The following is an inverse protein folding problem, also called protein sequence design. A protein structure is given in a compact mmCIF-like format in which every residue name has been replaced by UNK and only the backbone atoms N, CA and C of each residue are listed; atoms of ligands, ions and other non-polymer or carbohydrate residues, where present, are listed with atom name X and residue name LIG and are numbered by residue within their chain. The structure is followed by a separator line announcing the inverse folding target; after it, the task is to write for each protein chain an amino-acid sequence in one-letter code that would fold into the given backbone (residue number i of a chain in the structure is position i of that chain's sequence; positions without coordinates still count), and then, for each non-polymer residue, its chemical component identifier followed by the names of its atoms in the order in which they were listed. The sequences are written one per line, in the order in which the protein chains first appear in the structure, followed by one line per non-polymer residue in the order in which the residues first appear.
data_IF_930818905699
#
_entry.id   IF_930818905699
#
_cell.length_a   1.000
_cell.length_b   1.000
_cell.length_c   1.000
_cell.angle_alpha   90.00
_cell.angle_beta   90.00
_cell.angle_gamma   90.00
#
_symmetry.space_group_name_H-M   'P 1'
#
loop_
_entity.id
_entity.type
_entity.pdbx_description
1 polymer ?
#
# COMPACT_ATOMS: atom_id res chain seq x y z
N UNK A 1 5.55 -17.21 -1.53
CA UNK A 1 4.11 -17.07 -0.73
C UNK A 1 4.72 -17.94 1.19
N UNK A 2 5.12 -18.43 1.32
CA UNK A 2 5.31 -19.13 2.81
C UNK A 2 6.56 -18.64 3.17
N UNK A 3 7.72 -18.20 2.41
CA UNK A 3 8.88 -16.96 3.02
C UNK A 3 8.78 -15.58 2.94
N UNK A 4 7.64 -15.22 2.26
CA UNK A 4 6.77 -13.72 2.75
C UNK A 4 6.30 -13.42 4.34
N UNK A 5 5.32 -14.72 3.87
CA UNK A 5 4.50 -14.69 5.44
C UNK A 5 5.24 -15.04 6.70
N UNK A 6 6.73 -15.80 6.49
CA UNK A 6 7.63 -16.21 7.65
C UNK A 6 8.17 -15.09 8.20
N UNK A 7 8.90 -14.72 6.81
CA UNK A 7 9.53 -12.85 7.34
C UNK A 7 8.80 -11.84 7.78
N UNK A 8 7.13 -11.45 7.55
CA UNK A 8 6.32 -10.51 8.22
C UNK A 8 6.31 -10.34 9.51
N UNK A 9 6.14 -11.93 10.23
CA UNK A 9 6.24 -12.87 11.51
C UNK A 9 7.73 -12.31 12.20
N UNK A 10 8.40 -12.79 11.54
CA UNK A 10 9.46 -12.51 12.16
C UNK A 10 10.35 -10.88 12.54
N UNK A 11 9.61 -10.25 11.18
CA UNK A 11 9.65 -8.89 11.47
C UNK A 11 8.83 -8.13 12.34
N UNK A 12 7.28 -8.25 12.64
CA UNK A 12 6.49 -8.15 13.19
C UNK A 12 7.06 -7.41 14.44
N UNK A 13 8.32 -8.11 15.22
CA UNK A 13 8.67 -6.86 16.25
C UNK A 13 9.07 -5.47 15.87
N UNK A 14 9.94 -5.17 14.66
CA UNK A 14 10.43 -4.13 14.70
C UNK A 14 9.34 -3.09 14.24
N UNK A 15 8.16 -3.00 13.85
CA UNK A 15 6.63 -2.40 14.08
C UNK A 15 6.77 -2.04 15.57
N UNK A 16 7.13 -2.36 16.34
CA UNK A 16 6.98 -1.48 18.09
C UNK A 16 7.97 -1.01 18.41
N UNK A 17 9.34 -0.70 17.12
CA UNK A 17 10.28 -0.41 17.49
C UNK A 17 10.47 1.04 16.64
N UNK A 18 9.73 0.95 15.62
CA UNK A 18 9.28 2.15 14.51
C UNK A 18 8.36 2.31 14.31
N UNK A 19 6.95 3.07 14.54
CA UNK A 19 6.22 2.97 14.50
C UNK A 19 5.43 3.58 12.91
N UNK A 20 6.15 4.13 12.40
CA UNK A 20 6.47 4.87 11.22
C UNK A 20 6.85 4.10 10.21
N UNK A 21 7.25 2.98 10.42
CA UNK A 21 7.91 1.37 9.50
C UNK A 21 6.55 1.41 8.50
N UNK A 22 5.47 1.04 9.21
CA UNK A 22 4.39 0.40 8.33
C UNK A 22 3.59 1.39 7.66
N UNK A 23 3.42 2.92 8.26
CA UNK A 23 2.79 3.89 7.09
C UNK A 23 3.84 4.09 5.79
N UNK A 24 5.09 3.67 6.11
CA UNK A 24 6.19 4.15 4.58
C UNK A 24 5.80 2.72 3.97
N UNK A 25 5.23 1.41 4.43
CA UNK A 25 4.89 0.17 3.64
C UNK A 25 3.82 0.54 3.18
N UNK A 26 2.89 0.96 4.11
CA UNK A 26 1.23 0.87 3.33
C UNK A 26 1.63 2.27 2.29
N UNK A 27 2.26 2.71 2.51
CA UNK A 27 2.52 4.13 1.11
C UNK A 27 3.01 3.39 -0.25
N UNK A 28 4.36 2.83 -0.38
CA UNK A 28 5.44 2.00 -1.15
C UNK A 28 4.94 0.96 -2.17
N UNK A 29 4.59 -0.05 -1.10
CA UNK A 29 3.72 -1.18 -1.40
C UNK A 29 2.84 -1.33 -2.58
N UNK A 30 1.59 -0.34 -2.57
CA UNK A 30 0.72 0.33 -3.54
C UNK A 30 1.43 0.14 -4.63
N UNK A 31 2.34 1.68 -4.67
CA UNK A 31 3.16 1.45 -5.83
C UNK A 31 3.70 0.56 -6.44
N UNK A 32 4.35 -0.55 -5.74
CA UNK A 32 4.50 -1.73 -6.34
C UNK A 32 3.96 -3.03 -7.24
N UNK A 33 2.76 -3.12 -6.61
CA UNK A 33 1.58 -3.27 -7.04
C UNK A 33 1.06 -2.99 -8.22
N UNK A 34 0.62 -1.76 -7.93
CA UNK A 34 0.42 -1.15 -9.31
C UNK A 34 1.12 -1.56 -10.49
N UNK A 35 2.66 -1.30 -10.50
CA UNK A 35 3.49 -1.42 -11.10
C UNK A 35 3.97 -2.99 -12.04
N UNK A 36 3.51 -4.39 -10.67
CA UNK A 36 3.44 -5.45 -11.16
C UNK A 36 1.37 -5.90 -11.79
N UNK A 37 0.98 -5.57 -11.42
CA UNK A 37 -0.37 -5.16 -11.99
C UNK A 37 -0.75 -4.87 -13.29
N UNK A 38 0.05 -3.50 -13.32
CA UNK A 38 0.14 -2.41 -14.86
C UNK A 38 0.78 -3.74 -15.63
N UNK A 39 1.87 -4.40 -15.33
CA UNK A 39 2.85 -5.13 -16.39
C UNK A 39 1.71 -6.30 -16.91
N UNK A 40 0.70 -6.37 -15.95
CA UNK A 40 0.09 -7.68 -16.96
C UNK A 40 -1.14 -7.76 -17.33
N UNK A 41 -2.19 -6.30 -16.67
CA UNK A 41 -2.73 -5.40 -17.94
C UNK A 41 -2.18 -4.84 -19.34
N UNK A 42 -1.07 -4.30 -19.58
CA UNK A 42 -0.51 -4.21 -20.49
C UNK A 42 -0.36 -4.54 -21.28
N UNK A 43 -0.26 -5.87 -21.61
CA UNK A 43 -0.29 -7.15 -22.75
C UNK A 43 -1.85 -7.08 -22.53
N UNK A 44 -2.86 -6.44 -22.47
CA UNK A 44 -3.68 -6.56 -23.18
C UNK A 44 -4.31 -5.53 -24.18
N UNK A 45 -5.17 -5.72 -24.99
CA UNK A 45 -5.60 -4.80 -25.92
C UNK A 45 -5.94 -3.63 -25.26
N UNK A 46 -6.52 -2.95 -24.74
CA UNK A 46 -6.84 -1.98 -23.79
C UNK A 46 -6.68 -0.43 -24.19
N UNK A 47 -7.48 0.67 -23.82
CA UNK A 47 -6.88 2.07 -23.71
C UNK A 47 -6.30 2.29 -22.49
N UNK A 48 -5.08 3.26 -22.27
CA UNK A 48 -4.05 3.48 -21.08
C UNK A 48 -5.38 3.92 -19.92
N UNK A 49 -6.01 4.57 -20.67
CA UNK A 49 -6.99 4.70 -19.01
C UNK A 49 -8.09 3.76 -18.21
N UNK A 50 -8.49 2.33 -19.46
CA UNK A 50 -8.41 1.53 -18.88
C UNK A 50 -7.76 0.10 -17.83
N UNK A 51 -6.14 0.47 -18.61
CA UNK A 51 -5.32 -0.26 -17.93
C UNK A 51 -5.25 0.63 -16.76
N UNK A 52 -4.82 1.49 -16.70
CA UNK A 52 -4.78 2.32 -15.45
C UNK A 52 -6.16 2.26 -14.29
N UNK A 53 -7.21 2.23 -14.60
CA UNK A 53 -8.33 2.34 -13.92
C UNK A 53 -8.39 0.72 -13.37
N UNK A 54 -8.32 -0.66 -14.06
CA UNK A 54 -8.07 -1.66 -13.53
C UNK A 54 -7.33 -1.68 -13.13
N UNK A 55 -6.00 -1.21 -12.59
CA UNK A 55 -4.63 -1.87 -12.17
C UNK A 55 -5.20 -0.72 -10.41
N UNK A 56 -5.64 0.29 -10.67
CA UNK A 56 -6.08 1.06 -9.59
C UNK A 56 -6.69 0.32 -8.53
N UNK A 57 -8.22 -0.38 -9.48
CA UNK A 57 -9.58 -0.59 -8.86
C UNK A 57 -8.86 -1.93 -8.11
N UNK A 58 -8.26 -2.83 -8.95
CA UNK A 58 -7.45 -4.12 -8.13
C UNK A 58 -6.74 -3.57 -7.16
N UNK A 59 -5.72 -3.32 -7.06
CA UNK A 59 -4.95 -2.86 -6.19
C UNK A 59 -5.24 -2.32 -4.79
N UNK A 60 -6.40 -1.23 -4.90
CA UNK A 60 -7.31 -0.51 -4.21
C UNK A 60 -7.82 -1.91 -3.35
N UNK A 61 -8.99 -2.83 -4.19
CA UNK A 61 -9.65 -3.53 -3.49
C UNK A 61 -8.85 -4.65 -2.44
N UNK A 62 -7.63 -5.09 -2.77
CA UNK A 62 -6.81 -6.29 -2.04
C UNK A 62 -6.43 -5.58 -0.95
N UNK A 63 -6.22 -4.04 -1.10
CA UNK A 63 -5.95 -3.21 0.42
C UNK A 63 -6.88 -3.22 1.20
N UNK A 64 -8.15 -2.91 0.95
CA UNK A 64 -9.25 -2.97 1.31
C UNK A 64 -9.83 -3.60 2.01
N UNK A 65 -9.06 -5.17 1.79
CA UNK A 65 -10.00 -6.57 2.05
C UNK A 65 -8.49 -6.97 2.76
N UNK A 66 -7.04 -6.19 2.92
CA UNK A 66 -6.36 -6.63 3.63
C UNK A 66 -6.60 -6.09 5.13
N UNK A 67 -6.78 -4.90 4.61
CA UNK A 67 -6.67 -3.91 6.43
C UNK A 67 -7.92 -4.16 6.81
N UNK A 68 -8.98 -4.56 6.13
CA UNK A 68 -10.31 -4.82 7.14
C UNK A 68 -9.68 -6.14 7.55
N UNK A 69 -9.20 -7.35 6.85
CA UNK A 69 -8.55 -8.55 7.55
C UNK A 69 -8.20 -8.50 8.75
N UNK A 70 -7.16 -7.79 8.77
CA UNK A 70 -6.22 -7.08 10.00
C UNK A 70 -6.90 -6.50 11.12
N UNK A 71 -8.19 -5.39 10.65
CA UNK A 71 -8.84 -4.78 11.89
C UNK A 71 -9.67 -5.94 12.48
N UNK A 72 -10.40 -7.01 12.05
CA UNK A 72 -11.12 -8.01 12.24
C UNK A 72 -10.77 -9.34 13.42
N UNK A 73 -9.47 -9.33 12.23
CA UNK A 73 -8.90 -10.03 13.38
C UNK A 73 -7.93 -10.21 14.40
N UNK A 74 -7.78 -8.46 14.74
CA UNK A 74 -7.31 -8.06 15.75
C UNK A 74 -8.39 -8.12 16.92
N UNK A 75 -9.35 -7.54 16.87
CA UNK A 75 -10.99 -7.63 17.48
C UNK A 75 -11.06 -8.76 17.56
N UNK A 76 -10.97 -9.90 17.55
CA UNK A 76 -11.07 -11.22 17.36
C UNK A 76 -10.04 -11.90 18.17
N UNK A 77 -8.99 -11.76 18.04
CA UNK A 77 -7.90 -12.73 18.51
C UNK A 77 -7.00 -11.68 19.35
N UNK A 78 -6.85 -10.14 19.46
CA UNK A 78 -6.20 -9.25 20.14
C UNK A 78 -4.71 -9.40 19.99
N UNK A 79 -4.26 -10.06 18.52
CA UNK A 79 -3.00 -9.99 18.18
C UNK A 79 -2.16 -8.63 17.98
N UNK A 80 -2.55 -7.23 17.68
CA UNK A 80 -2.14 -6.33 17.58
C UNK A 80 -1.75 -6.11 16.49
N UNK A 81 -2.10 -6.33 15.42
CA UNK A 81 -1.78 -6.00 13.97
C UNK A 81 -2.37 -4.81 13.59
N UNK A 82 -2.89 -4.25 14.59
CA UNK A 82 -3.80 -2.75 14.17
C UNK A 82 -3.61 -1.86 15.58
N UNK A 83 -3.34 -0.67 14.91
CA UNK A 83 -2.87 0.18 16.28
C UNK A 83 -1.51 0.37 16.63
N UNK A 84 -1.10 1.59 16.84
CA UNK A 84 0.19 1.92 17.65
C UNK A 84 0.46 1.94 18.80
N UNK A 85 1.31 1.08 18.82
CA UNK A 85 1.38 0.69 20.59
C UNK A 85 3.42 1.20 21.12
N UNK A 86 3.05 2.04 22.34
CA UNK A 86 4.12 2.70 22.00
C UNK A 86 4.43 1.99 23.89
N UNK A 87 5.86 1.10 23.86
CA UNK A 87 6.23 0.62 25.37
C UNK A 87 6.86 1.92 26.05
N UNK A 88 6.60 1.95 27.18
CA UNK A 88 6.54 2.87 28.58
C UNK A 88 7.97 2.35 28.76
N UNK A 89 8.81 3.26 28.74
CA UNK A 89 10.11 3.13 29.09
C UNK A 89 10.52 2.77 30.89
N UNK A 90 9.42 3.20 31.76
CA UNK A 90 9.74 3.22 32.76
C UNK A 90 8.61 1.90 33.87
N UNK A 91 8.31 1.30 32.71
CA UNK A 91 7.61 0.02 33.55
C UNK A 91 7.64 -1.53 32.00
N UNK A 92 7.66 -2.80 32.99
CA UNK A 92 8.58 -4.27 32.11
C UNK A 92 6.97 -4.21 30.55
N UNK A 93 6.54 -4.00 31.27
CA UNK A 93 5.35 -4.88 30.37
C UNK A 93 4.38 -4.07 29.42
N UNK A 94 3.85 -2.33 29.88
CA UNK A 94 2.87 -1.71 29.15
C UNK A 94 3.27 -1.26 28.23
N UNK A 95 2.21 -1.90 26.87
CA UNK A 95 2.37 -1.18 25.38
C UNK A 95 0.95 -0.15 25.63
N UNK A 96 1.25 1.12 25.42
CA UNK A 96 0.24 2.22 25.56
C UNK A 96 -0.33 2.40 24.22
N UNK A 97 -1.87 2.29 23.71
CA UNK A 97 -2.00 2.82 22.66
C UNK A 97 -1.91 4.32 22.34
N UNK A 98 -0.95 4.40 21.57
CA UNK A 98 -1.33 5.75 20.84
C UNK A 98 -2.21 6.11 20.09
N UNK A 99 -2.30 5.37 18.96
CA UNK A 99 -3.52 5.27 17.92
C UNK A 99 -4.21 4.27 17.87
N UNK A 100 -5.65 4.74 17.64
CA UNK A 100 -6.82 3.60 17.57
C UNK A 100 -6.46 2.53 16.80
N UNK A 101 -6.97 1.22 16.66
CA UNK A 101 -7.06 0.30 15.92
C UNK A 101 -7.65 0.84 14.83
N UNK A 102 -8.79 1.57 14.52
CA UNK A 102 -9.48 2.09 13.58
C UNK A 102 -9.25 3.07 13.12
N UNK A 103 -8.31 4.31 13.49
CA UNK A 103 -7.50 5.10 13.04
C UNK A 103 -6.21 4.72 11.98
N UNK A 104 -5.56 3.65 13.01
CA UNK A 104 -4.43 3.06 11.58
C UNK A 104 -5.34 3.06 10.91
N UNK A 105 -6.19 1.65 11.02
CA UNK A 105 -6.39 1.18 9.27
C UNK A 105 -7.35 1.75 8.45
N UNK A 106 -7.56 3.02 9.04
CA UNK A 106 -7.88 4.20 8.30
C UNK A 106 -6.91 5.41 7.69
N UNK A 107 -5.99 5.45 8.43
CA UNK A 107 -4.64 6.10 7.75
C UNK A 107 -3.66 5.00 7.14
N UNK A 108 -3.65 3.90 7.12
CA UNK A 108 -2.99 2.97 5.94
C UNK A 108 -3.92 2.66 4.80
N UNK A 109 -5.28 2.50 5.14
CA UNK A 109 -5.71 2.56 3.62
C UNK A 109 -5.73 3.84 2.64
N UNK A 110 -5.54 5.27 3.42
CA UNK A 110 -5.63 6.40 3.20
C UNK A 110 -4.44 6.85 2.17
N UNK A 111 -2.73 5.98 2.95
CA UNK A 111 -1.78 5.90 2.13
C UNK A 111 -1.98 4.92 1.49
N UNK A 112 -2.30 4.24 1.50
CA UNK A 112 -2.14 3.16 0.21
C UNK A 112 -2.74 3.48 -1.32
N UNK A 113 -4.10 4.38 -1.19
CA UNK A 113 -4.90 4.98 -1.99
C UNK A 113 -3.67 5.73 -2.36
N UNK A 114 -3.10 7.23 -1.95
CA UNK A 114 -2.16 7.79 -1.89
C UNK A 114 -0.97 7.19 -2.76
N UNK A 115 -0.39 6.05 -2.68
CA UNK A 115 0.75 5.93 -3.11
C UNK A 115 -0.01 4.82 -4.62
N UNK A 116 -1.23 4.06 -4.20
CA UNK A 116 -1.76 3.92 -5.78
C UNK A 116 -2.17 4.82 -6.96
N UNK A 117 -2.04 6.60 -6.16
CA UNK A 117 -2.94 7.56 -7.03
C UNK A 117 -1.23 7.74 -7.75
N UNK A 118 -0.40 7.32 -6.92
CA UNK A 118 0.74 8.42 -7.01
C UNK A 118 1.69 7.75 -8.49
N UNK A 119 1.38 6.34 -8.76
CA UNK A 119 1.53 5.89 -9.54
C UNK A 119 0.74 6.02 -10.59
N UNK A 120 -1.07 6.10 -10.54
CA UNK A 120 -1.44 6.05 -11.69
C UNK A 120 -1.59 8.16 -12.49
N UNK A 121 -0.70 8.86 -12.20
CA UNK A 121 -0.49 10.06 -12.08
C UNK A 121 1.29 9.71 -13.20
N UNK A 122 2.04 9.30 -12.38
CA UNK A 122 3.03 8.87 -12.97
C UNK A 122 3.13 7.97 -14.27
N UNK A 123 2.31 7.44 -14.61
CA UNK A 123 2.05 6.70 -15.80
C UNK A 123 0.98 7.55 -16.68
N UNK A 124 0.10 7.87 -16.69
CA UNK A 124 -0.22 9.11 -16.96
C UNK A 124 0.59 10.19 -17.91
N UNK A 125 1.56 10.34 -17.09
CA UNK A 125 2.57 11.63 -17.47
C UNK A 125 3.31 11.04 -18.25
N UNK A 126 3.97 9.88 -17.78
CA UNK A 126 4.99 9.80 -18.28
C UNK A 126 4.40 8.98 -20.53
N UNK A 127 2.99 8.90 -20.34
CA UNK A 127 2.62 8.16 -21.85
C UNK A 127 1.92 9.70 -22.85
N UNK A 128 1.75 10.93 -21.83
CA UNK A 128 1.66 12.06 -22.63
C UNK A 128 3.10 12.93 -22.83
N UNK A 129 4.20 12.49 -22.42
CA UNK A 129 4.98 13.34 -22.84
C UNK A 129 5.91 12.46 -24.21
N UNK A 130 5.30 10.97 -24.04
CA UNK A 130 6.12 10.21 -25.09
C UNK A 130 5.14 10.59 -26.53
N UNK A 131 3.62 10.88 -26.20
CA UNK A 131 2.96 10.89 -27.52
C UNK A 131 3.42 12.40 -28.26
N UNK A 132 3.56 13.62 -27.07
CA UNK A 132 4.13 15.00 -27.73
C UNK A 132 5.48 14.71 -28.02
N UNK A 133 6.10 13.86 -28.13
CA UNK A 133 7.43 13.90 -28.74
C UNK A 133 7.48 12.86 -30.30
N UNK A 134 6.49 12.10 -30.18
CA UNK A 134 6.41 11.08 -31.64
C UNK A 134 5.62 12.50 -32.68
N UNK A 135 4.49 13.17 -32.30
CA UNK A 135 4.06 14.13 -32.83
C UNK A 135 5.22 15.50 -33.27
N UNK A 136 5.96 15.88 -32.63
CA UNK A 136 7.10 16.72 -33.21
C UNK A 136 7.83 15.72 -33.91
N UNK A 137 8.69 14.36 -34.15
CA UNK A 137 9.47 14.20 -34.55
C UNK A 137 8.32 13.81 -35.94
N UNK A 138 7.18 13.64 -36.20
CA UNK A 138 6.68 13.39 -37.59
C UNK A 138 6.30 14.69 -38.36
N UNK A 139 6.83 16.08 -37.77
CA UNK A 139 6.20 17.30 -38.08
C UNK A 139 7.82 17.86 -38.68
N UNK A 140 8.71 17.40 -38.71
CA UNK A 140 9.83 17.82 -39.09
C UNK A 140 10.33 17.44 -39.40
#
# INVERSE_FOLDING_TARGET
MILILAMGILFAPLYSIYSFYDKVLHLIMPIFACLLMFHIVDKKNLTLSWKLLITFMFVISFLSIHEMGEYLIDIVWDMRLQGVYIRDVSGLEKLNLVISRIDDTMIDMILGVVGALSFVVSQSTSYASVSINIYHFENN
#
